data_IF_391739462398
#
_entry.id   IF_391739462398
#
_cell.length_a   1.000
_cell.length_b   1.000
_cell.length_c   1.000
_cell.angle_alpha   90.00
_cell.angle_beta   90.00
_cell.angle_gamma   90.00
#
_symmetry.space_group_name_H-M   'P 1'
#
loop_
_entity.id
_entity.type
_entity.pdbx_description
1 polymer ?
#
# COMPACT_ATOMS: atom_id res chain seq x y z
N UNK A 1 -6.71 48.78 -0.05
CA UNK A 1 -5.77 47.49 -0.20
C UNK A 1 -6.88 46.31 0.93
N UNK A 2 -7.61 45.94 0.20
CA UNK A 2 -8.39 44.66 0.70
C UNK A 2 -7.27 43.13 1.17
N UNK A 3 -7.54 43.95 3.04
CA UNK A 3 -6.52 42.52 3.52
C UNK A 3 -7.42 41.28 3.25
N UNK A 4 -7.09 40.66 2.66
CA UNK A 4 -7.86 39.48 2.98
C UNK A 4 -6.28 38.66 3.50
N UNK A 5 -6.40 38.45 5.12
CA UNK A 5 -5.51 37.63 5.91
C UNK A 5 -5.54 36.29 5.50
N UNK A 6 -5.87 35.77 4.67
CA UNK A 6 -6.67 34.23 4.25
C UNK A 6 -7.29 34.36 2.73
N UNK A 7 -6.66 34.01 1.86
CA UNK A 7 -7.10 32.89 0.54
C UNK A 7 -7.41 31.71 0.53
N UNK A 8 -8.11 31.30 -0.31
CA UNK A 8 -8.71 30.11 -0.32
C UNK A 8 -7.53 29.19 -0.69
N UNK A 9 -6.77 29.41 -1.06
CA UNK A 9 -5.39 28.57 -1.52
C UNK A 9 -4.28 27.88 0.56
N UNK A 10 -4.50 29.07 0.61
CA UNK A 10 -4.00 28.80 2.02
C UNK A 10 -4.85 27.64 2.80
N UNK A 11 -5.93 28.31 2.81
CA UNK A 11 -6.80 27.72 3.91
C UNK A 11 -6.77 25.67 3.27
N UNK A 12 -6.63 25.59 2.26
CA UNK A 12 -6.39 24.25 1.66
C UNK A 12 -4.77 23.05 2.36
N UNK A 13 -3.90 24.19 2.23
CA UNK A 13 -2.72 24.20 2.66
C UNK A 13 -2.82 23.28 4.37
N UNK A 14 -3.23 24.47 4.98
CA UNK A 14 -3.98 24.65 6.61
C UNK A 14 -4.77 23.19 7.02
N UNK A 15 -6.01 23.11 6.15
CA UNK A 15 -6.79 21.92 5.99
C UNK A 15 -6.06 20.39 5.73
N UNK A 16 -4.77 20.88 4.91
CA UNK A 16 -4.30 19.16 4.90
C UNK A 16 -3.47 19.31 5.53
N UNK A 17 -2.43 19.99 6.16
CA UNK A 17 -1.73 19.94 8.07
C UNK A 17 -2.23 19.63 8.50
N UNK A 18 -4.14 20.38 9.07
CA UNK A 18 -4.32 20.13 10.00
C UNK A 18 -5.33 18.57 9.90
N UNK A 19 -5.69 17.74 9.33
CA UNK A 19 -5.94 16.98 8.82
C UNK A 19 -4.95 15.64 8.85
N UNK A 20 -3.62 15.65 8.58
CA UNK A 20 -2.90 14.90 8.79
C UNK A 20 -1.74 14.86 10.35
N UNK A 21 -1.91 15.95 10.68
CA UNK A 21 -1.92 16.39 12.19
C UNK A 21 -2.93 15.24 13.29
N UNK A 22 -4.19 15.40 12.35
CA UNK A 22 -5.18 14.83 13.55
C UNK A 22 -5.08 14.20 13.26
N UNK A 23 -4.85 12.65 12.25
CA UNK A 23 -5.00 11.42 11.87
C UNK A 23 -3.55 10.79 12.96
N UNK A 24 -2.51 11.74 13.05
CA UNK A 24 -1.29 11.55 13.89
C UNK A 24 -1.68 10.97 15.31
N UNK A 25 -2.62 12.12 15.74
CA UNK A 25 -3.13 12.21 17.23
C UNK A 25 -4.07 10.94 17.28
N UNK A 26 -4.95 10.98 16.42
CA UNK A 26 -5.91 9.79 16.43
C UNK A 26 -5.23 8.14 16.55
N UNK A 27 -4.18 7.99 15.66
CA UNK A 27 -3.18 6.49 15.58
C UNK A 27 -2.71 5.86 16.82
N UNK A 28 -1.68 7.47 17.33
CA UNK A 28 -1.73 7.84 18.64
C UNK A 28 -2.10 7.03 19.90
N UNK A 29 -3.39 7.95 20.12
CA UNK A 29 -4.14 7.69 20.91
C UNK A 29 -5.19 6.73 21.13
N UNK A 30 -6.03 6.42 19.86
CA UNK A 30 -7.06 5.43 19.49
C UNK A 30 -6.37 3.84 19.76
N UNK A 31 -5.06 3.86 19.79
CA UNK A 31 -4.61 2.48 19.31
C UNK A 31 -3.68 1.99 21.00
N UNK A 32 -4.07 0.96 21.30
CA UNK A 32 -3.72 0.29 22.57
C UNK A 32 -2.85 -0.39 22.70
N UNK A 33 -2.29 -1.03 21.75
CA UNK A 33 -0.96 -1.77 20.92
C UNK A 33 -0.54 -1.25 20.05
N UNK A 34 0.76 -0.34 19.96
CA UNK A 34 1.55 0.10 18.51
C UNK A 34 2.16 -0.70 18.20
N UNK A 35 2.00 -1.13 16.97
CA UNK A 35 3.17 -2.34 16.08
C UNK A 35 4.10 -0.91 15.39
N UNK A 36 4.86 -2.01 14.75
CA UNK A 36 6.35 -1.29 13.95
C UNK A 36 5.82 -0.16 13.42
N UNK A 37 4.89 -0.86 12.27
CA UNK A 37 4.00 -0.17 10.88
C UNK A 37 3.79 1.14 11.58
N UNK A 38 3.32 0.95 12.44
CA UNK A 38 2.29 2.25 13.31
C UNK A 38 2.91 3.50 13.39
N UNK A 39 4.26 3.10 13.35
CA UNK A 39 5.23 4.39 13.93
C UNK A 39 5.56 4.88 12.63
N UNK A 40 5.76 4.16 11.62
CA UNK A 40 6.67 4.38 9.80
C UNK A 40 5.53 5.55 9.55
N UNK A 41 3.37 4.69 10.00
CA UNK A 41 3.03 5.48 9.49
C UNK A 41 2.83 6.97 10.30
N UNK A 42 3.03 7.13 11.67
CA UNK A 42 2.64 8.27 12.31
C UNK A 42 4.19 9.40 11.54
N UNK A 43 5.55 8.43 11.32
CA UNK A 43 6.57 9.72 10.80
C UNK A 43 5.58 10.01 9.86
N UNK A 44 5.17 9.17 8.56
CA UNK A 44 4.64 9.73 6.98
C UNK A 44 3.96 10.37 7.36
N UNK A 45 2.88 10.67 8.40
CA UNK A 45 1.46 11.70 8.58
C UNK A 45 2.45 12.51 8.99
N UNK A 46 3.52 12.82 9.84
CA UNK A 46 4.60 14.10 10.75
C UNK A 46 4.58 14.44 9.19
N UNK A 47 5.31 14.06 8.24
CA UNK A 47 5.83 14.40 7.42
C UNK A 47 4.86 15.66 6.55
N UNK A 48 4.07 14.39 6.68
CA UNK A 48 2.58 15.14 5.84
C UNK A 48 1.81 16.78 6.49
N UNK A 49 1.99 17.03 7.54
CA UNK A 49 2.01 17.77 8.13
C UNK A 49 2.95 18.74 8.17
N UNK A 50 3.88 18.67 7.52
CA UNK A 50 5.00 19.58 7.64
C UNK A 50 5.18 20.34 6.08
N UNK A 51 4.91 19.53 5.37
CA UNK A 51 5.12 20.01 4.06
C UNK A 51 4.04 20.95 3.39
N UNK A 52 2.72 20.81 3.62
CA UNK A 52 1.97 21.84 3.72
C UNK A 52 2.24 23.63 4.70
N UNK A 53 2.70 23.06 5.97
CA UNK A 53 3.12 24.36 6.17
C UNK A 53 4.43 24.55 5.50
N UNK A 54 5.46 23.83 5.22
CA UNK A 54 6.64 24.23 4.43
C UNK A 54 6.05 25.12 3.35
N UNK A 55 4.94 24.67 2.34
CA UNK A 55 4.31 25.40 1.32
C UNK A 55 3.82 26.36 1.89
N UNK A 56 3.62 27.05 2.74
CA UNK A 56 2.50 28.29 3.53
C UNK A 56 3.55 29.23 3.78
N UNK A 57 4.48 28.36 4.44
CA UNK A 57 6.07 29.32 5.14
C UNK A 57 6.68 30.05 3.26
N UNK A 58 6.79 29.57 2.46
CA UNK A 58 7.52 29.62 0.97
C UNK A 58 6.08 30.66 0.39
N UNK A 59 5.37 30.43 0.08
CA UNK A 59 4.25 31.02 -0.66
C UNK A 59 3.50 31.86 -0.02
N UNK A 60 3.06 31.78 1.63
CA UNK A 60 1.85 32.45 1.67
C UNK A 60 2.22 33.91 2.28
N UNK A 61 1.86 34.90 1.45
CA UNK A 61 2.60 36.34 1.82
C UNK A 61 2.63 36.52 3.36
N UNK A 62 1.27 36.62 4.30
CA UNK A 62 1.30 36.64 5.65
C UNK A 62 2.53 35.72 6.53
N UNK A 63 2.19 34.34 6.05
CA UNK A 63 2.90 33.28 6.74
C UNK A 63 4.27 33.43 6.58
N UNK A 64 4.91 33.74 5.95
CA UNK A 64 6.46 34.36 5.28
C UNK A 64 6.91 35.55 6.32
N UNK A 65 6.02 36.28 7.09
CA UNK A 65 6.60 37.63 7.73
C UNK A 65 6.35 36.60 9.36
N UNK A 66 4.73 36.39 9.90
CA UNK A 66 5.50 35.63 10.96
C UNK A 66 5.74 35.00 10.93
N UNK A 67 6.53 34.17 10.13
CA UNK A 67 8.29 33.10 10.22
C UNK A 67 8.93 34.16 11.08
N UNK A 68 8.81 35.12 10.08
CA UNK A 68 10.29 36.18 10.24
C UNK A 68 9.78 36.96 11.77
N UNK A 69 9.22 37.02 12.09
CA UNK A 69 8.89 37.57 13.16
C UNK A 69 9.02 36.90 14.50
N UNK A 70 9.18 35.15 14.69
CA UNK A 70 9.20 34.26 15.55
C UNK A 70 10.71 33.96 15.37
N UNK A 71 11.78 33.67 14.48
CA UNK A 71 12.76 33.16 13.86
C UNK A 71 13.03 33.48 12.88
N UNK A 72 13.81 33.74 12.04
CA UNK A 72 14.08 33.47 10.29
C UNK A 72 14.71 32.05 10.27
N UNK A 73 15.47 30.97 11.16
CA UNK A 73 15.54 29.59 11.37
C UNK A 73 14.30 29.14 11.03
N UNK A 74 12.99 29.45 11.49
CA UNK A 74 11.91 28.43 11.35
C UNK A 74 11.34 28.36 9.56
N UNK A 75 12.09 29.21 9.20
CA UNK A 75 12.12 29.40 7.05
C UNK A 75 12.07 28.09 6.41
N UNK A 76 13.16 26.92 6.78
CA UNK A 76 13.60 26.20 6.34
C UNK A 76 13.51 24.91 7.23
N UNK A 77 12.90 25.28 8.59
CA UNK A 77 12.48 24.19 9.66
C UNK A 77 12.10 22.71 9.20
N UNK A 78 10.98 22.94 7.80
CA UNK A 78 10.29 21.67 7.82
C UNK A 78 11.01 20.74 6.09
N UNK A 79 12.05 21.70 5.87
CA UNK A 79 12.82 21.04 4.42
C UNK A 79 13.00 18.99 4.83
N UNK A 80 13.37 19.19 5.56
CA UNK A 80 14.16 17.66 6.34
C UNK A 80 12.57 16.67 6.02
N UNK A 81 11.46 17.25 5.74
CA UNK A 81 10.62 16.55 5.59
C UNK A 81 10.07 15.52 4.46
N UNK A 82 10.32 16.47 3.35
CA UNK A 82 10.57 15.48 1.73
C UNK A 82 11.41 14.78 1.44
N UNK A 83 12.30 14.53 2.52
CA UNK A 83 13.54 13.70 2.34
C UNK A 83 13.20 12.32 2.85
N UNK A 84 12.48 12.22 4.19
CA UNK A 84 11.86 11.50 4.98
C UNK A 84 10.69 10.94 4.56
N UNK A 85 9.80 11.59 3.66
CA UNK A 85 8.73 10.81 3.66
C UNK A 85 8.94 9.62 2.84
N UNK A 86 9.16 9.48 1.75
CA UNK A 86 9.97 8.31 0.79
C UNK A 86 10.33 7.15 1.62
N UNK A 87 11.54 6.85 2.59
CA UNK A 87 11.96 5.43 3.35
C UNK A 87 10.92 5.71 4.33
N UNK A 88 10.04 6.50 4.88
CA UNK A 88 9.10 6.11 6.05
C UNK A 88 7.89 5.36 5.29
N UNK A 89 7.63 5.90 4.51
CA UNK A 89 6.34 4.92 3.01
C UNK A 89 6.99 3.97 2.70
N UNK A 90 8.24 3.66 2.43
CA UNK A 90 8.82 2.16 2.33
C UNK A 90 8.59 1.39 3.41
N UNK A 91 9.12 1.85 4.38
CA UNK A 91 9.31 1.27 5.44
C UNK A 91 8.05 0.80 5.84
N UNK A 92 7.09 1.84 6.02
CA UNK A 92 5.64 1.45 6.61
C UNK A 92 4.80 0.21 5.48
N UNK A 93 4.84 0.59 4.33
CA UNK A 93 5.13 -0.55 3.56
C UNK A 93 5.49 -1.97 3.74
N UNK A 94 6.85 -2.41 4.17
CA UNK A 94 7.31 -3.67 4.51
C UNK A 94 6.94 -3.99 5.68
N UNK A 95 6.69 -3.04 6.85
CA UNK A 95 6.11 -3.38 7.80
C UNK A 95 4.88 -4.39 8.03
N UNK A 96 3.66 -3.33 7.28
CA UNK A 96 2.64 -3.98 6.62
C UNK A 96 2.74 -5.26 6.10
N UNK A 97 3.80 -5.15 5.26
CA UNK A 97 4.23 -6.77 4.36
C UNK A 97 4.40 -7.78 5.22
N UNK A 98 5.44 -7.32 6.00
CA UNK A 98 6.40 -8.65 6.84
C UNK A 98 6.18 -8.24 8.16
N UNK A 99 5.61 -9.94 9.01
CA UNK A 99 5.26 -9.31 9.85
C UNK A 99 6.73 -9.13 11.12
N UNK A 100 7.47 -9.96 10.80
CA UNK A 100 9.04 -9.44 11.42
C UNK A 100 9.74 -8.91 10.93
N UNK A 101 8.98 -7.22 10.16
CA UNK A 101 9.67 -6.38 9.50
C UNK A 101 10.92 -5.79 11.12
N UNK A 102 12.01 -5.64 10.89
CA UNK A 102 12.92 -4.74 11.67
C UNK A 102 14.02 -3.70 10.33
N UNK A 103 14.18 -3.11 11.66
CA UNK A 103 15.34 -2.24 10.85
C UNK A 103 16.18 -2.85 10.52
N UNK A 104 17.17 -3.23 9.52
CA UNK A 104 18.42 -3.49 9.40
C UNK A 104 19.44 -2.22 9.30
N UNK A 105 21.18 -2.58 10.07
CA UNK A 105 21.96 -1.18 9.83
C UNK A 105 21.61 -0.74 7.94
N UNK A 106 21.65 -1.87 7.18
CA UNK A 106 21.84 -1.45 5.58
C UNK A 106 20.40 -0.47 5.84
N UNK A 107 18.98 -0.73 6.45
CA UNK A 107 18.00 0.61 5.85
C UNK A 107 18.24 1.28 6.36
N UNK A 108 19.71 2.29 7.01
CA UNK A 108 19.47 3.35 7.45
C UNK A 108 20.50 3.82 6.14
N UNK A 109 21.01 3.83 5.35
CA UNK A 109 21.35 4.04 3.94
C UNK A 109 20.04 5.17 3.28
N UNK A 110 19.03 5.06 3.77
CA UNK A 110 17.86 5.35 2.88
C UNK A 110 18.08 6.70 3.74
N UNK A 111 18.45 7.48 4.83
CA UNK A 111 18.41 8.30 5.53
C UNK A 111 19.54 8.57 5.22
N UNK A 112 20.63 8.93 4.37
CA UNK A 112 22.32 9.06 3.99
C UNK A 112 21.40 10.82 3.40
N UNK A 113 20.90 10.80 2.20
CA UNK A 113 20.00 11.93 1.73
C UNK A 113 19.74 12.87 2.68
N UNK A 114 19.10 12.33 3.47
CA UNK A 114 17.90 13.26 4.57
C UNK A 114 19.65 13.96 5.25
N UNK A 115 20.70 13.36 5.86
CA UNK A 115 21.39 13.42 6.67
C UNK A 115 22.63 14.37 5.54
N UNK A 116 22.74 14.51 4.42
CA UNK A 116 23.66 15.32 3.66
C UNK A 116 23.11 16.21 3.72
N UNK A 117 22.04 16.38 3.43
CA UNK A 117 20.79 17.92 3.28
C UNK A 117 20.82 18.36 4.22
N UNK A 118 21.08 17.85 5.74
CA UNK A 118 21.28 18.27 6.56
C UNK A 118 22.33 19.20 7.41
N UNK A 119 23.31 18.81 7.24
CA UNK A 119 24.36 18.83 7.20
C UNK A 119 24.80 20.13 5.66
N UNK A 120 24.17 20.35 4.74
CA UNK A 120 23.91 21.17 3.87
C UNK A 120 23.66 22.23 4.42
N UNK A 121 22.26 22.30 4.88
CA UNK A 121 21.47 23.08 5.46
C UNK A 121 22.12 23.91 6.62
N UNK A 122 22.82 23.19 7.59
CA UNK A 122 23.94 23.59 8.82
C UNK A 122 24.78 24.65 8.56
N UNK A 123 25.79 24.06 7.35
CA UNK A 123 26.91 24.98 6.98
C UNK A 123 26.28 25.90 5.64
N UNK A 124 25.46 26.14 5.26
CA UNK A 124 24.87 27.39 4.64
C UNK A 124 24.11 28.27 5.26
N UNK A 125 22.73 27.98 5.03
CA UNK A 125 21.71 28.49 6.14
C UNK A 125 21.24 28.59 7.51
N UNK A 126 21.61 27.99 8.09
CA UNK A 126 21.55 28.01 9.83
C UNK A 126 23.15 28.74 10.00
N UNK A 127 24.50 28.84 9.45
CA UNK A 127 25.36 29.27 9.86
C UNK A 127 25.64 30.60 9.65
N UNK A 128 24.60 31.27 8.93
CA UNK A 128 24.50 32.55 8.90
C UNK A 128 24.03 33.29 9.84
N UNK A 129 24.25 34.49 10.00
CA UNK A 129 23.39 35.36 11.24
C UNK A 129 22.48 35.58 10.88
N UNK A 130 21.31 36.05 11.69
CA UNK A 130 19.66 36.46 11.43
C UNK A 130 19.24 37.73 10.66
N UNK A 131 20.49 38.57 10.75
CA UNK A 131 20.19 39.74 9.51
C UNK A 131 20.53 39.56 8.17
N UNK A 132 21.28 38.52 7.70
CA UNK A 132 21.16 37.52 6.65
C UNK A 132 20.48 36.91 6.29
N UNK A 133 20.08 35.94 7.12
CA UNK A 133 19.02 35.21 6.90
C UNK A 133 17.49 35.88 6.70
N UNK A 134 17.12 37.31 7.37
CA UNK A 134 16.15 37.76 7.06
C UNK A 134 16.04 38.79 5.50
N UNK A 135 17.15 39.22 5.14
CA UNK A 135 17.55 39.86 3.92
C UNK A 135 17.61 38.40 2.90
N UNK A 136 17.87 37.36 2.77
CA UNK A 136 17.36 36.30 2.04
C UNK A 136 16.00 35.78 2.15
N UNK A 137 15.42 35.51 3.06
CA UNK A 137 13.96 35.30 3.30
C UNK A 137 12.78 36.78 2.31
N UNK A 138 13.78 38.02 2.62
CA UNK A 138 12.66 39.31 1.65
C UNK A 138 12.84 38.82 0.35
N UNK A 139 14.31 38.97 0.06
CA UNK A 139 14.61 38.80 -1.49
C UNK A 139 14.38 37.57 -2.07
N UNK A 140 14.20 36.36 -1.33
CA UNK A 140 13.90 34.90 -1.82
C UNK A 140 12.57 35.15 -3.07
N UNK A 141 13.39 34.77 -4.29
CA UNK A 141 12.38 34.24 -4.95
C UNK A 141 12.54 33.40 -5.67
N UNK A 142 11.93 32.14 -5.41
CA UNK A 142 12.51 30.25 -5.78
C UNK A 142 12.43 30.79 -7.50
N UNK A 143 11.91 31.32 -8.48
CA UNK A 143 12.10 31.36 -9.53
C UNK A 143 13.37 31.57 -10.00
N UNK A 144 14.22 33.12 -9.05
CA UNK A 144 15.58 32.96 -9.73
C UNK A 144 16.17 32.53 -8.96
N UNK A 145 16.10 31.36 -7.85
CA UNK A 145 17.03 30.58 -7.13
C UNK A 145 17.91 30.05 -7.68
N UNK A 146 19.20 29.83 -7.64
CA UNK A 146 20.35 29.11 -8.66
C UNK A 146 20.24 28.04 -8.84
N UNK A 147 20.27 27.57 -10.02
CA UNK A 147 20.30 26.09 -10.67
C UNK A 147 20.46 24.96 -9.79
N UNK A 148 21.71 25.04 -9.04
CA UNK A 148 21.74 24.21 -7.33
C UNK A 148 20.45 23.68 -6.66
N UNK A 149 19.87 24.40 -6.52
CA UNK A 149 18.01 24.53 -5.52
C UNK A 149 17.43 23.98 -6.22
N UNK A 150 17.66 24.29 -7.80
CA UNK A 150 16.42 23.03 -8.92
C UNK A 150 16.67 21.75 -8.77
N UNK A 151 18.24 21.86 -8.90
CA UNK A 151 18.65 20.10 -8.98
C UNK A 151 18.14 19.39 -7.60
N UNK A 152 18.26 20.33 -6.36
CA UNK A 152 18.56 19.52 -5.13
C UNK A 152 16.81 19.21 -5.22
N UNK A 153 15.81 20.03 -5.46
CA UNK A 153 14.30 19.76 -5.46
C UNK A 153 14.00 18.88 -6.21
N UNK A 154 14.66 18.82 -7.77
CA UNK A 154 14.45 17.24 -8.51
C UNK A 154 15.52 15.78 -8.16
N UNK A 155 16.26 16.42 -7.16
CA UNK A 155 16.76 15.11 -6.35
C UNK A 155 15.78 14.78 -5.50
N UNK A 156 14.91 15.52 -4.90
CA UNK A 156 14.30 14.61 -3.67
C UNK A 156 12.66 14.17 -4.42
N UNK A 157 12.16 14.78 -5.57
CA UNK A 157 11.42 13.95 -6.05
C UNK A 157 11.41 12.90 -6.76
N UNK A 158 12.60 12.67 -7.57
CA UNK A 158 13.25 11.42 -7.58
C UNK A 158 13.60 10.39 -6.88
N UNK A 159 14.28 10.57 -5.76
CA UNK A 159 14.30 9.82 -4.87
C UNK A 159 12.74 9.18 -4.32
N UNK A 160 11.86 10.01 -3.81
CA UNK A 160 10.71 9.65 -3.96
C UNK A 160 9.93 8.84 -4.39
N UNK A 161 10.49 9.53 -5.95
CA UNK A 161 9.93 8.50 -7.24
C UNK A 161 10.02 6.91 -7.02
N UNK A 162 11.68 6.90 -7.07
CA UNK A 162 12.30 5.56 -6.46
C UNK A 162 11.67 5.08 -5.28
N UNK A 163 11.71 5.20 -4.36
CA UNK A 163 10.61 4.96 -2.85
C UNK A 163 9.20 4.63 -3.22
N UNK A 164 9.10 4.74 -3.82
CA UNK A 164 7.30 4.67 -4.81
C UNK A 164 7.20 2.76 -5.41
N UNK A 165 8.28 3.25 -6.17
CA UNK A 165 8.60 2.24 -7.31
C UNK A 165 8.95 0.98 -6.42
N UNK A 166 9.96 1.29 -5.49
CA UNK A 166 10.30 -0.03 -4.58
C UNK A 166 8.98 -0.90 -3.72
N UNK A 167 8.28 0.29 -3.13
CA UNK A 167 7.08 0.01 -2.70
C UNK A 167 5.92 -0.82 -3.53
N UNK A 168 5.97 -0.35 -4.87
CA UNK A 168 5.07 -0.95 -5.37
C UNK A 168 6.21 -2.57 -6.09
N UNK A 169 6.95 -2.93 -5.75
CA UNK A 169 7.81 -4.02 -6.24
C UNK A 169 7.63 -5.14 -5.39
N UNK A 170 7.88 -4.59 -3.51
CA UNK A 170 7.34 -4.94 -2.67
C UNK A 170 5.92 -5.47 -2.46
N UNK A 171 4.98 -4.98 -3.02
CA UNK A 171 3.86 -5.36 -3.01
C UNK A 171 3.47 -5.87 -4.04
N UNK A 172 3.61 -6.38 -5.13
CA UNK A 172 3.55 -7.44 -6.09
C UNK A 172 4.43 -8.60 -5.64
N UNK A 173 5.37 -8.38 -4.85
CA UNK A 173 6.44 -9.51 -4.14
C UNK A 173 5.48 -10.67 -3.06
N UNK A 174 4.65 -9.35 -2.15
CA UNK A 174 4.24 -10.11 -1.35
C UNK A 174 2.84 -10.59 -1.74
N UNK A 175 2.06 -9.66 -3.07
CA UNK A 175 0.68 -10.53 -3.42
C UNK A 175 0.96 -11.72 -3.76
N UNK A 176 2.35 -11.85 -4.75
CA UNK A 176 2.51 -13.31 -5.12
C UNK A 176 2.67 -14.37 -4.22
N UNK A 177 3.69 -14.03 -3.05
CA UNK A 177 3.35 -15.02 -1.86
C UNK A 177 2.30 -15.45 -1.40
N UNK A 178 1.61 -14.77 -1.09
CA UNK A 178 -0.27 -14.84 -0.30
C UNK A 178 -1.03 -15.87 -1.23
N UNK A 179 -1.12 -15.48 -2.67
CA UNK A 179 -1.57 -16.80 -3.24
C UNK A 179 -1.13 -18.32 -3.00
N UNK A 180 0.10 -18.31 -2.74
CA UNK A 180 1.62 -19.40 -2.40
C UNK A 180 0.54 -20.48 -1.05
N UNK A 181 -0.07 -19.55 -0.15
CA UNK A 181 -0.12 -19.99 1.73
C UNK A 181 -1.49 -19.77 2.36
N UNK A 182 -2.33 -19.30 1.47
CA UNK A 182 -3.99 -19.07 2.06
C UNK A 182 -4.48 -19.69 0.64
N UNK A 183 -6.09 -19.78 1.01
CA UNK A 183 -7.22 -20.47 0.50
C UNK A 183 -8.31 -19.51 0.43
N UNK A 184 -8.11 -18.57 1.00
CA UNK A 184 -9.33 -17.25 0.87
C UNK A 184 -8.16 -16.11 0.86
N UNK A 185 -8.36 -15.32 -0.38
CA UNK A 185 -7.12 -14.32 -0.56
C UNK A 185 -7.86 -12.88 -0.18
N UNK A 186 -9.65 -12.94 -0.05
CA UNK A 186 -10.33 -11.53 0.44
C UNK A 186 -9.29 -10.84 1.45
N UNK A 187 -9.11 -11.44 2.63
CA UNK A 187 -8.47 -10.99 3.88
C UNK A 187 -7.44 -10.42 4.17
N UNK A 188 -6.82 -10.18 3.03
CA UNK A 188 -5.30 -9.39 2.84
C UNK A 188 -5.72 -8.52 0.95
N UNK A 189 -6.70 -7.11 1.17
CA UNK A 189 -6.58 -7.00 -0.11
C UNK A 189 -5.40 -5.85 -0.20
N UNK A 190 -4.25 -6.25 -0.78
CA UNK A 190 -3.09 -5.37 -1.02
C UNK A 190 -3.29 -3.82 -2.06
N UNK A 191 -4.34 -4.38 -2.86
CA UNK A 191 -4.48 -3.37 -3.88
C UNK A 191 -5.03 -1.68 -3.85
N UNK A 192 -5.32 -1.69 -2.67
CA UNK A 192 -5.32 -0.57 -2.31
C UNK A 192 -4.19 0.34 -1.67
N UNK A 193 -3.21 0.31 -1.16
CA UNK A 193 -1.67 0.25 -0.51
C UNK A 193 -1.37 0.41 -2.19
N UNK A 194 -1.25 -0.34 -3.00
CA UNK A 194 -0.66 -0.78 -4.57
C UNK A 194 -1.27 1.27 -5.41
N UNK A 195 -2.20 0.94 -5.28
CA UNK A 195 -3.22 2.29 -6.17
C UNK A 195 -2.84 3.24 -5.23
N UNK A 196 -2.71 3.55 -3.68
CA UNK A 196 -1.88 5.27 -2.60
C UNK A 196 -1.10 5.04 -3.43
N UNK A 197 -0.24 4.36 -3.26
CA UNK A 197 1.51 4.80 -3.58
C UNK A 197 1.54 5.01 -5.33
N UNK A 198 0.55 4.39 -6.36
CA UNK A 198 0.57 5.16 -7.52
C UNK A 198 0.14 6.47 -7.58
N UNK A 199 -0.85 6.77 -6.70
CA UNK A 199 -1.43 8.19 -7.02
C UNK A 199 -0.27 9.40 -6.44
N UNK A 200 0.35 8.94 -4.80
CA UNK A 200 1.54 9.83 -4.60
C UNK A 200 2.53 10.08 -5.43
N UNK A 201 3.43 8.75 -6.46
CA UNK A 201 4.17 8.80 -7.40
C UNK A 201 3.91 9.43 -8.56
N UNK A 202 2.37 9.50 -8.75
CA UNK A 202 2.08 10.28 -9.62
C UNK A 202 2.15 11.88 -9.72
N UNK A 203 1.43 12.16 -8.40
CA UNK A 203 1.45 13.85 -7.55
C UNK A 203 2.79 14.04 -7.76
N UNK A 204 3.88 13.16 -7.71
CA UNK A 204 5.28 13.79 -7.04
C UNK A 204 5.90 13.77 -8.41
N UNK A 205 5.77 13.09 -9.21
CA UNK A 205 6.15 13.19 -10.78
C UNK A 205 5.40 14.61 -11.38
N UNK A 206 4.32 15.07 -11.29
CA UNK A 206 3.72 16.05 -11.74
C UNK A 206 4.88 17.28 -10.68
N UNK A 207 4.80 17.15 -9.80
CA UNK A 207 5.90 18.13 -9.25
C UNK A 207 7.68 18.35 -9.68
N UNK A 208 7.85 17.47 -10.12
CA UNK A 208 9.12 16.91 -10.71
C UNK A 208 9.65 17.65 -11.76
N UNK A 209 7.82 17.18 -12.72
CA UNK A 209 7.76 18.29 -13.82
C UNK A 209 7.98 19.16 -13.59
N UNK A 210 7.28 19.81 -12.68
CA UNK A 210 7.42 21.33 -12.96
C UNK A 210 8.98 21.95 -12.43
N UNK A 211 9.32 21.60 -11.31
CA UNK A 211 10.77 21.67 -11.12
C UNK A 211 11.52 21.89 -12.69
N UNK A 212 11.41 20.80 -13.43
CA UNK A 212 12.07 20.79 -14.58
C UNK A 212 11.88 21.68 -15.43
N UNK A 213 10.83 21.84 -15.47
CA UNK A 213 10.16 23.14 -16.73
C UNK A 213 10.81 24.55 -16.18
N UNK A 214 10.77 24.75 -14.82
CA UNK A 214 11.56 25.69 -14.23
C UNK A 214 12.45 25.78 -14.53
N UNK A 215 13.50 25.01 -14.32
CA UNK A 215 14.95 24.77 -14.66
C UNK A 215 15.14 25.12 -16.00
N UNK A 216 14.51 24.37 -16.64
CA UNK A 216 14.56 24.48 -18.27
C UNK A 216 13.98 25.99 -19.40
N UNK A 217 13.19 26.56 -18.46
CA UNK A 217 12.14 27.46 -19.05
C UNK A 217 12.48 28.90 -18.48
N UNK A 218 13.46 29.34 -17.60
CA UNK A 218 13.54 30.59 -16.70
C UNK A 218 12.57 31.44 -17.26
N UNK A 219 12.19 31.54 -18.83
CA UNK A 219 11.87 32.91 -18.89
C UNK A 219 10.09 32.60 -19.50
N UNK A 220 9.37 31.65 -18.60
CA UNK A 220 8.56 31.29 -18.67
C UNK A 220 7.31 32.23 -18.49
N UNK A 221 7.98 32.94 -17.22
CA UNK A 221 7.09 33.49 -16.01
C UNK A 221 6.54 32.90 -15.12
N UNK A 222 5.90 33.63 -14.01
CA UNK A 222 5.45 32.91 -13.13
C UNK A 222 4.17 32.14 -12.87
N UNK A 223 3.22 32.48 -13.87
CA UNK A 223 1.74 32.44 -13.68
C UNK A 223 1.81 30.79 -14.06
N UNK A 224 1.95 30.13 -15.09
CA UNK A 224 1.73 28.76 -15.23
C UNK A 224 1.77 27.86 -13.75
N UNK A 225 2.91 27.74 -13.35
CA UNK A 225 3.70 27.56 -12.59
C UNK A 225 2.45 27.69 -11.10
N UNK A 226 2.52 28.38 -10.84
CA UNK A 226 0.76 29.09 -10.01
C UNK A 226 -0.23 28.07 -9.52
N UNK A 227 -0.82 28.35 -11.10
CA UNK A 227 -1.60 27.27 -11.41
C UNK A 227 -1.70 25.96 -11.51
N UNK A 228 -0.43 25.39 -11.84
CA UNK A 228 -0.23 23.98 -11.92
C UNK A 228 0.52 23.61 -10.06
N UNK A 229 1.24 24.35 -9.43
CA UNK A 229 1.21 23.71 -7.73
C UNK A 229 -0.11 24.05 -7.09
N UNK A 230 -0.36 25.07 -7.23
CA UNK A 230 -2.08 25.27 -6.89
C UNK A 230 -3.05 24.00 -6.72
N UNK A 231 -3.25 23.34 -8.25
CA UNK A 231 -3.73 22.32 -8.72
C UNK A 231 -3.26 21.07 -7.74
N UNK A 232 -1.61 20.86 -7.68
CA UNK A 232 -1.04 20.27 -6.66
C UNK A 232 -1.83 20.03 -5.27
N UNK A 233 -1.80 21.39 -4.90
CA UNK A 233 -2.00 21.46 -3.21
C UNK A 233 -3.99 20.64 -3.48
N UNK A 234 -4.50 20.94 -4.38
CA UNK A 234 -5.86 20.60 -4.19
C UNK A 234 -6.31 19.12 -4.19
N UNK A 235 -4.98 18.58 -5.28
CA UNK A 235 -5.28 17.04 -5.66
C UNK A 235 -4.03 16.62 -4.47
N UNK A 236 -3.38 16.97 -3.49
CA UNK A 236 -2.87 16.64 -2.36
C UNK A 236 -3.67 16.34 -1.13
N UNK A 237 -4.59 17.48 -0.92
CA UNK A 237 -5.34 17.27 -0.07
C UNK A 237 -6.62 16.63 -0.34
N UNK A 238 -7.40 16.76 -1.31
CA UNK A 238 -8.42 15.41 -1.93
C UNK A 238 -7.48 13.61 -0.99
N UNK A 239 -6.29 13.41 -1.60
CA UNK A 239 -5.67 12.37 -1.60
C UNK A 239 -5.60 12.10 -0.22
N UNK A 240 -5.38 13.29 0.80
CA UNK A 240 -5.38 13.03 2.34
C UNK A 240 -6.53 12.42 2.84
N UNK A 241 -7.64 13.56 2.53
CA UNK A 241 -8.70 13.08 2.75
C UNK A 241 -9.17 11.87 2.61
N UNK A 242 -9.31 11.27 1.36
CA UNK A 242 -9.56 10.12 1.14
C UNK A 242 -8.78 9.03 1.93
N UNK A 243 -7.44 9.44 2.17
CA UNK A 243 -6.46 7.94 2.70
C UNK A 243 -7.24 8.07 3.60
N UNK A 244 -6.75 9.03 4.78
CA UNK A 244 -7.98 9.01 6.16
C UNK A 244 -9.09 8.08 6.06
N UNK A 245 -10.41 8.61 5.42
CA UNK A 245 -11.50 7.68 5.02
C UNK A 245 -11.04 6.54 5.11
N UNK A 246 -11.33 6.40 4.52
CA UNK A 246 -10.05 4.92 4.12
C UNK A 246 -9.51 3.64 5.05
N UNK A 247 -8.70 4.71 5.73
CA UNK A 247 -7.59 4.08 6.99
C UNK A 247 -8.81 3.87 8.02
N UNK A 248 -9.83 5.01 7.99
CA UNK A 248 -10.82 4.61 8.98
C UNK A 248 -11.87 3.61 8.94
N UNK A 249 -12.11 3.76 7.45
CA UNK A 249 -13.35 2.89 7.15
C UNK A 249 -12.77 0.89 6.69
N UNK A 250 -11.97 0.90 6.35
CA UNK A 250 -11.45 -0.39 5.50
C UNK A 250 -10.13 -0.74 5.76
N UNK A 251 -9.66 -0.34 6.58
CA UNK A 251 -8.43 -1.22 7.43
C UNK A 251 -8.06 -1.80 8.50
N UNK A 252 -7.80 -3.12 8.50
CA UNK A 252 -7.60 -3.95 9.33
C UNK A 252 -6.28 -4.07 10.58
N UNK A 253 -5.72 -2.55 10.19
CA UNK A 253 -5.06 -2.13 11.12
C UNK A 253 -5.50 -1.99 12.29
N UNK A 254 -7.11 -2.02 12.63
CA UNK A 254 -7.90 -2.57 13.93
C UNK A 254 -8.23 -3.72 13.84
N UNK A 255 -8.12 -4.28 13.07
CA UNK A 255 -8.27 -6.08 13.10
C UNK A 255 -7.18 -6.61 13.06
N UNK A 256 -6.10 -6.72 14.08
CA UNK A 256 -4.62 -7.46 14.35
C UNK A 256 -4.88 -8.90 13.70
N UNK A 257 -4.50 -8.98 12.12
CA UNK A 257 -3.87 -10.48 12.18
C UNK A 257 -3.36 -10.82 10.89
N UNK A 258 -2.04 -11.22 10.98
CA UNK A 258 -1.08 -11.68 10.09
C UNK A 258 0.09 -11.89 11.33
N UNK A 259 0.17 -13.63 11.70
CA UNK A 259 0.94 -14.80 11.83
C UNK A 259 2.10 -15.13 11.40
N UNK A 260 3.24 -15.11 11.16
CA UNK A 260 4.78 -15.72 10.78
C UNK A 260 4.46 -17.41 10.07
N UNK A 261 5.75 -17.49 9.48
CA UNK A 261 7.09 -17.39 9.51
C UNK A 261 7.84 -18.21 8.35
N UNK A 262 8.80 -17.53 8.09
CA UNK A 262 9.91 -17.29 7.61
C UNK A 262 9.51 -19.15 6.69
N UNK A 263 10.72 -18.98 5.39
CA UNK A 263 10.76 -20.25 4.63
C UNK A 263 11.83 -19.73 3.46
N UNK A 264 12.99 -19.34 3.38
CA UNK A 264 13.50 -19.15 1.71
C UNK A 264 13.38 -20.05 0.71
N UNK A 265 13.35 -20.20 -0.38
CA UNK A 265 13.20 -20.18 -1.66
C UNK A 265 14.74 -20.93 -1.76
N UNK A 266 15.10 -22.48 -1.11
CA UNK A 266 15.93 -23.41 -2.14
C UNK A 266 15.04 -24.27 -2.58
N UNK A 267 15.09 -24.26 -4.18
CA UNK A 267 14.94 -25.38 -5.02
C UNK A 267 15.75 -26.67 -4.60
N UNK A 268 14.79 -27.73 -4.09
CA UNK A 268 15.70 -28.68 -3.68
C UNK A 268 14.75 -30.06 -4.94
N UNK A 269 15.66 -30.67 -5.99
CA UNK A 269 15.01 -31.64 -6.55
C UNK A 269 15.16 -32.80 -5.96
N UNK A 270 13.70 -32.59 -4.94
CA UNK A 270 13.20 -33.86 -4.07
C UNK A 270 11.93 -34.73 -5.24
N UNK A 271 12.54 -35.17 -5.63
CA UNK A 271 11.17 -36.29 -6.27
C UNK A 271 10.27 -36.38 -5.34
N UNK A 272 9.23 -35.93 -5.49
CA UNK A 272 8.17 -35.86 -4.82
C UNK A 272 7.48 -37.32 -4.48
N UNK A 273 7.25 -38.06 -3.25
CA UNK A 273 6.66 -39.65 -3.14
C UNK A 273 5.43 -40.03 -3.30
N UNK A 274 5.33 -40.82 -4.42
CA UNK A 274 3.94 -40.96 -4.77
C UNK A 274 2.86 -41.32 -3.51
N UNK A 275 3.49 -41.58 -2.83
CA UNK A 275 3.22 -42.32 -1.21
C UNK A 275 2.49 -40.94 -0.34
N UNK A 276 3.19 -39.59 -0.39
CA UNK A 276 2.69 -38.71 0.19
C UNK A 276 1.32 -38.05 -1.09
N UNK A 277 1.53 -37.87 -1.95
CA UNK A 277 0.36 -37.01 -2.96
C UNK A 277 -0.82 -38.07 -2.62
N UNK A 278 -0.86 -39.79 -2.65
CA UNK A 278 -1.71 -40.18 -2.37
C UNK A 278 -2.60 -40.03 -0.82
N UNK A 279 -1.58 -39.90 -0.07
CA UNK A 279 -2.45 -39.32 0.99
C UNK A 279 -2.69 -37.83 1.61
N UNK A 280 -2.38 -37.20 0.50
CA UNK A 280 -3.09 -35.96 0.13
C UNK A 280 -4.06 -35.67 -0.14
N UNK A 281 -4.03 -36.57 -1.63
CA UNK A 281 -5.60 -36.81 -2.11
C UNK A 281 -6.60 -37.70 -1.21
N UNK A 282 -6.11 -38.58 -0.17
CA UNK A 282 -7.29 -39.45 0.35
C UNK A 282 -7.75 -38.70 1.77
N UNK A 283 -7.01 -37.86 2.03
CA UNK A 283 -7.11 -36.92 3.49
C UNK A 283 -8.03 -35.63 2.92
N UNK A 284 -7.93 -35.28 2.02
CA UNK A 284 -8.85 -34.34 0.95
C UNK A 284 -10.22 -34.79 0.42
N UNK A 285 -9.98 -36.31 0.40
CA UNK A 285 -11.24 -36.97 -0.01
C UNK A 285 -12.27 -37.40 1.42
N UNK A 286 -11.52 -37.81 2.17
CA UNK A 286 -11.98 -38.27 3.60
C UNK A 286 -12.68 -37.39 4.58
N UNK A 287 -11.37 -36.68 4.70
CA UNK A 287 -11.62 -35.42 5.91
C UNK A 287 -12.16 -34.57 5.42
N UNK A 288 -12.22 -33.82 4.17
CA UNK A 288 -12.87 -32.57 3.04
C UNK A 288 -12.69 -31.18 4.11
N UNK A 289 -11.28 -31.17 4.13
CA UNK A 289 -10.40 -30.18 5.39
C UNK A 289 -10.65 -28.82 4.24
N UNK A 290 -10.88 -28.82 2.84
CA UNK A 290 -11.39 -27.69 1.95
C UNK A 290 -12.88 -26.84 2.51
N UNK A 291 -13.81 -27.86 3.24
CA UNK A 291 -15.41 -27.35 3.42
C UNK A 291 -14.62 -25.85 4.59
N UNK A 292 -13.56 -26.30 5.64
CA UNK A 292 -12.96 -24.97 6.13
C UNK A 292 -13.09 -24.07 5.67
N UNK A 293 -13.71 -22.66 6.14
CA UNK A 293 -13.23 -21.46 5.05
C UNK A 293 -12.13 -20.72 5.37
N UNK A 294 -11.59 -21.06 6.68
CA UNK A 294 -10.29 -20.06 6.53
C UNK A 294 -9.35 -21.68 6.77
N UNK A 295 -9.56 -22.47 5.98
CA UNK A 295 -8.07 -23.30 5.91
C UNK A 295 -6.75 -22.81 5.49
N UNK A 296 -6.05 -22.97 5.73
CA UNK A 296 -4.69 -22.26 5.37
C UNK A 296 -3.57 -23.58 4.98
N UNK A 297 -2.33 -23.11 4.69
CA UNK A 297 -1.33 -24.55 4.36
C UNK A 297 -1.07 -24.99 5.65
N UNK A 298 -0.72 -24.41 6.61
CA UNK A 298 0.35 -24.68 7.92
C UNK A 298 -0.93 -25.76 8.80
N UNK A 299 -2.00 -24.99 8.70
CA UNK A 299 -3.07 -26.08 9.23
C UNK A 299 -3.45 -27.26 8.18
N UNK A 300 -3.27 -27.68 7.18
CA UNK A 300 -3.32 -28.79 6.37
C UNK A 300 -2.17 -29.39 6.41
N UNK A 301 -1.18 -28.74 6.48
CA UNK A 301 0.25 -29.47 6.69
C UNK A 301 0.11 -30.39 8.29
N UNK A 302 0.01 -29.51 9.29
CA UNK A 302 -0.09 -30.23 10.17
C UNK A 302 -1.24 -31.26 10.55
N UNK A 303 -2.67 -31.23 9.82
CA UNK A 303 -3.69 -32.38 9.93
C UNK A 303 -2.49 -33.71 9.00
N UNK A 304 -1.99 -33.35 7.98
CA UNK A 304 -1.54 -34.35 7.50
C UNK A 304 -0.10 -35.31 8.39
N UNK A 305 0.10 -34.72 9.19
CA UNK A 305 1.62 -34.67 9.72
C UNK A 305 2.55 -33.98 9.03
N UNK A 306 2.29 -33.23 8.27
CA UNK A 306 3.56 -32.76 7.35
C UNK A 306 4.39 -31.63 7.66
N UNK A 307 5.44 -31.39 6.94
CA UNK A 307 6.40 -30.07 6.70
C UNK A 307 5.13 -29.27 6.23
N UNK A 308 4.98 -27.54 6.05
CA UNK A 308 4.33 -26.73 5.49
C UNK A 308 5.09 -26.91 4.02
N UNK A 309 6.42 -26.69 4.29
CA UNK A 309 7.36 -26.59 2.96
C UNK A 309 6.87 -28.17 2.06
N UNK A 310 7.21 -29.02 2.66
CA UNK A 310 7.12 -30.20 1.49
C UNK A 310 5.58 -29.93 1.36
N UNK A 311 4.58 -29.89 1.60
CA UNK A 311 3.24 -29.73 0.96
C UNK A 311 2.72 -28.60 0.10
N UNK A 312 3.54 -27.25 0.05
CA UNK A 312 3.74 -26.46 -0.87
C UNK A 312 4.50 -27.07 -1.79
N UNK A 313 5.85 -27.84 -1.53
CA UNK A 313 6.15 -28.21 -2.91
C UNK A 313 5.94 -29.25 -3.64
N UNK A 314 5.22 -30.30 -2.65
CA UNK A 314 4.11 -31.27 -3.26
C UNK A 314 3.33 -30.77 -4.29
N UNK A 315 2.14 -29.50 -3.41
CA UNK A 315 1.30 -29.10 -4.57
C UNK A 315 1.92 -28.23 -5.14
N UNK A 316 2.72 -27.82 -5.50
CA UNK A 316 3.68 -26.87 -6.69
C UNK A 316 4.01 -27.88 -8.13
N UNK A 317 4.50 -29.32 -7.47
CA UNK A 317 5.39 -30.21 -8.13
C UNK A 317 4.45 -31.10 -9.01
N UNK A 318 3.43 -31.71 -8.14
CA UNK A 318 2.89 -32.78 -8.55
C UNK A 318 1.05 -32.48 -9.11
N UNK A 319 0.59 -31.20 -8.32
CA UNK A 319 -0.58 -31.00 -8.83
C UNK A 319 -0.10 -29.48 -9.80
N UNK A 320 0.79 -29.26 -10.09
CA UNK A 320 0.80 -28.03 -10.83
C UNK A 320 0.28 -26.65 -10.41
N UNK A 321 -0.37 -26.70 -9.64
CA UNK A 321 -1.03 -25.61 -9.19
C UNK A 321 -0.51 -24.56 -7.59
N UNK A 322 -1.31 -23.61 -7.36
CA UNK A 322 -0.72 -23.22 -6.01
C UNK A 322 -1.66 -23.69 -5.08
N UNK A 323 -1.70 -23.87 -3.72
CA UNK A 323 -2.63 -24.22 -2.75
C UNK A 323 -4.20 -23.14 -2.70
N UNK A 324 -4.11 -22.42 -3.22
CA UNK A 324 -4.97 -21.22 -3.22
C UNK A 324 -6.12 -21.82 -4.11
N UNK A 325 -5.24 -22.34 -5.40
CA UNK A 325 -5.78 -23.30 -6.37
C UNK A 325 -6.29 -24.25 -6.19
N UNK A 326 -5.26 -25.05 -5.54
CA UNK A 326 -5.79 -26.45 -5.26
C UNK A 326 -6.92 -26.90 -3.97
N UNK A 327 -6.76 -25.82 -3.57
CA UNK A 327 -7.95 -25.90 -2.70
C UNK A 327 -9.55 -25.71 -3.01
N UNK A 328 -9.32 -24.36 -3.41
CA UNK A 328 -10.82 -24.15 -4.15
C UNK A 328 -10.85 -24.67 -5.69
N UNK A 329 -10.41 -25.81 -6.42
CA UNK A 329 -10.51 -26.77 -7.48
C UNK A 329 -11.60 -27.87 -6.30
N UNK A 330 -11.37 -28.27 -5.02
CA UNK A 330 -11.92 -29.04 -4.29
C UNK A 330 -13.28 -28.46 -4.06
N UNK A 331 -12.87 -27.37 -4.09
CA UNK A 331 -14.24 -26.75 -3.07
C UNK A 331 -15.40 -26.55 -4.50
N UNK A 332 -15.01 -26.64 -5.71
CA UNK A 332 -15.94 -26.27 -6.79
C UNK A 332 -16.06 -27.48 -7.36
N UNK A 333 -15.51 -28.85 -6.95
CA UNK A 333 -15.66 -29.72 -7.17
C UNK A 333 -16.86 -30.45 -6.28
N UNK A 334 -16.84 -30.02 -4.71
CA UNK A 334 -17.89 -30.20 -3.92
C UNK A 334 -19.22 -29.28 -4.61
N UNK A 335 -19.12 -28.08 -4.55
CA UNK A 335 -20.35 -27.37 -5.33
C UNK A 335 -20.92 -28.05 -6.51
N UNK A 336 -20.27 -28.14 -7.61
CA UNK A 336 -20.49 -29.28 -9.06
C UNK A 336 -21.78 -30.74 -7.98
N UNK A 337 -21.06 -31.29 -7.11
CA UNK A 337 -21.56 -32.73 -6.23
C UNK A 337 -23.04 -32.02 -5.98
N UNK A 338 -23.09 -30.74 -5.17
CA UNK A 338 -24.22 -30.20 -4.81
C UNK A 338 -25.44 -29.30 -5.40
N UNK A 339 -24.49 -29.00 -6.46
CA UNK A 339 -25.62 -28.47 -7.65
C UNK A 339 -26.55 -29.78 -8.18
N UNK A 340 -25.47 -30.60 -8.70
CA UNK A 340 -26.07 -31.76 -9.68
C UNK A 340 -26.87 -32.67 -8.44
N UNK A 341 -27.11 -32.45 -7.02
CA UNK A 341 -27.58 -33.53 -6.57
C UNK A 341 -29.46 -33.43 -6.33
N UNK A 342 -30.13 -33.66 -6.77
CA UNK A 342 -31.77 -33.53 -6.90
C UNK A 342 -32.66 -33.22 -5.67
N UNK A 343 -31.59 -34.08 -4.29
CA UNK A 343 -32.13 -33.86 -2.72
C UNK A 343 -31.39 -32.42 -2.48
N UNK A 344 -30.68 -31.39 -3.20
CA UNK A 344 -30.34 -30.23 -2.70
C UNK A 344 -31.26 -28.82 -3.86
N UNK A 345 -31.98 -29.43 -4.53
CA UNK A 345 -32.60 -28.42 -5.20
C UNK A 345 -33.13 -26.86 -4.74
N UNK A 346 -33.57 -27.30 -3.27
CA UNK A 346 -34.30 -26.07 -2.65
C UNK A 346 -33.18 -24.97 -2.39
N UNK A 347 -31.62 -25.54 -2.52
CA UNK A 347 -30.97 -24.65 -2.06
C UNK A 347 -30.15 -24.02 -2.73
N UNK A 348 -30.67 -22.37 -1.83
CA UNK A 348 -29.67 -21.30 -3.03
C UNK A 348 -28.15 -21.70 -3.18
N UNK A 349 -28.02 -21.08 -4.56
CA UNK A 349 -26.43 -20.70 -5.06
C UNK A 349 -25.69 -19.94 -3.88
N UNK A 350 -25.97 -19.28 -3.05
CA UNK A 350 -25.40 -18.95 -1.82
C UNK A 350 -25.04 -19.77 -0.27
N UNK A 351 -26.64 -21.05 -0.32
CA UNK A 351 -26.35 -21.69 0.08
C UNK A 351 -25.46 -23.33 0.07
N UNK A 352 -25.52 -23.12 -1.01
CA UNK A 352 -24.16 -24.53 -1.85
C UNK A 352 -22.72 -23.48 -1.94
N UNK A 353 -22.94 -22.08 -1.94
CA UNK A 353 -21.59 -21.26 -2.09
C UNK A 353 -20.86 -21.41 -0.90
N UNK A 354 -21.63 -21.64 0.32
CA UNK A 354 -21.44 -21.31 2.18
C UNK A 354 -21.16 -22.94 2.13
N UNK A 355 -21.89 -23.95 1.75
CA UNK A 355 -21.71 -25.55 1.89
C UNK A 355 -20.42 -26.39 1.38
N UNK A 356 -20.06 -25.57 -0.24
CA UNK A 356 -18.83 -25.80 -0.40
C UNK A 356 -17.16 -25.28 0.39
N UNK A 357 -17.63 -24.23 1.28
CA UNK A 357 -16.32 -23.39 2.02
C UNK A 357 -15.94 -22.53 1.71
N UNK A 358 -16.49 -21.83 0.57
CA UNK A 358 -16.28 -20.15 -0.12
C UNK A 358 -16.63 -19.51 0.79
N UNK A 359 -16.05 -18.33 0.75
CA UNK A 359 -16.53 -16.92 2.21
C UNK A 359 -16.99 -15.84 1.44
N UNK A 360 -16.93 -15.96 -0.41
CA UNK A 360 -17.30 -14.72 -1.17
C UNK A 360 -17.73 -15.22 -2.62
N UNK A 361 -18.84 -14.87 -3.14
CA UNK A 361 -19.35 -14.63 -4.06
C UNK A 361 -19.18 -14.85 -5.68
N UNK A 362 -17.66 -13.47 -5.14
CA UNK A 362 -17.01 -13.45 -5.78
C UNK A 362 -16.08 -14.97 -6.88
N UNK A 363 -15.49 -14.86 -5.78
CA UNK A 363 -14.31 -16.33 -5.41
C UNK A 363 -14.87 -16.79 -6.23
N UNK A 364 -15.97 -17.50 -5.96
CA UNK A 364 -16.52 -18.82 -5.84
C UNK A 364 -17.55 -18.25 -7.43
N UNK A 365 -18.06 -17.76 -7.79
CA UNK A 365 -18.04 -17.20 -9.21
C UNK A 365 -17.19 -17.72 -10.16
N UNK A 366 -15.94 -16.92 -9.79
CA UNK A 366 -14.89 -17.03 -10.79
C UNK A 366 -14.17 -18.17 -10.75
N UNK A 367 -13.92 -18.98 -9.87
CA UNK A 367 -13.28 -20.27 -9.93
C UNK A 367 -14.34 -21.08 -10.33
N UNK A 368 -15.56 -20.93 -10.26
CA UNK A 368 -16.34 -21.90 -11.04
C UNK A 368 -16.85 -21.57 -12.50
N UNK A 369 -16.43 -20.30 -12.90
CA UNK A 369 -16.57 -20.65 -14.20
C UNK A 369 -15.24 -20.05 -15.18
N UNK A 370 -13.83 -20.49 -14.38
CA UNK A 370 -13.01 -20.80 -14.60
C UNK A 370 -12.69 -22.64 -14.77
N UNK A 371 -13.36 -23.11 -14.10
CA UNK A 371 -13.07 -24.89 -13.82
C UNK A 371 -14.01 -25.48 -14.81
N UNK A 372 -15.14 -24.75 -14.65
CA UNK A 372 -16.75 -25.67 -15.56
C UNK A 372 -17.02 -24.49 -16.75
N UNK A 373 -16.85 -23.65 -16.88
CA UNK A 373 -17.01 -22.96 -18.25
C UNK A 373 -18.31 -22.15 -18.01
N UNK A 374 -19.17 -22.36 -17.29
CA UNK A 374 -20.33 -21.39 -17.28
C UNK A 374 -20.78 -21.23 -15.36
N UNK A 375 -21.82 -20.83 -15.40
CA UNK A 375 -22.03 -20.26 -14.17
C UNK A 375 -22.77 -21.20 -12.90
N UNK A 376 -22.81 -21.11 -11.94
CA UNK A 376 -23.44 -21.84 -11.16
C UNK A 376 -25.10 -22.51 -11.56
N UNK A 377 -25.39 -21.55 -11.80
CA UNK A 377 -27.07 -21.43 -12.16
C UNK A 377 -27.32 -22.13 -13.12
N UNK A 378 -26.25 -21.66 -14.33
CA UNK A 378 -26.55 -22.16 -16.00
C UNK A 378 -26.34 -23.66 -15.89
N UNK A 379 -24.98 -24.02 -15.12
CA UNK A 379 -24.72 -25.53 -14.30
C UNK A 379 -25.73 -25.98 -13.85
N UNK A 380 -26.10 -25.85 -12.89
CA UNK A 380 -27.92 -26.53 -12.18
C UNK A 380 -28.49 -26.66 -12.65
N UNK A 381 -29.22 -25.84 -13.59
CA UNK A 381 -30.20 -25.60 -15.04
C UNK A 381 -29.90 -27.07 -15.64
N UNK A 382 -29.11 -26.92 -16.75
CA UNK A 382 -28.44 -28.32 -17.50
C UNK A 382 -28.28 -29.59 -16.77
N UNK A 383 -27.97 -29.72 -15.08
CA UNK A 383 -28.07 -30.86 -14.21
C UNK A 383 -29.58 -31.54 -14.07
N UNK A 384 -30.20 -30.03 -14.60
CA UNK A 384 -31.98 -30.64 -13.98
C UNK A 384 -32.51 -30.86 -14.95
N UNK A 385 -32.20 -30.78 -16.32
CA UNK A 385 -32.58 -31.10 -17.85
C UNK A 385 -32.85 -32.43 -17.93
N UNK A 386 -34.08 -33.25 -18.19
CA UNK A 386 -33.46 -34.80 -18.54
C UNK A 386 -32.70 -35.04 -20.14
N UNK A 387 -32.79 -33.96 -20.79
CA UNK A 387 -32.14 -34.36 -22.23
C UNK A 387 -31.00 -33.69 -22.71
N UNK A 388 -30.46 -33.35 -21.45
CA UNK A 388 -29.25 -32.83 -21.20
C UNK A 388 -27.84 -34.07 -20.86
N UNK A 389 -28.27 -34.88 -19.76
CA UNK A 389 -27.64 -35.99 -19.13
C UNK A 389 -27.22 -37.39 -20.43
N UNK A 390 -27.71 -36.94 -21.56
CA UNK A 390 -27.28 -37.76 -22.60
C UNK A 390 -25.89 -37.53 -24.02
N UNK A 391 -25.34 -36.50 -23.38
CA UNK A 391 -24.39 -36.25 -23.79
C UNK A 391 -22.93 -35.58 -23.08
N UNK A 392 -23.32 -35.81 -21.83
CA UNK A 392 -21.65 -35.76 -21.33
C UNK A 392 -20.95 -36.97 -20.94
#
# INVERSE_FOLDING_TARGET
>A
MSNTVFNIHDAVLIATAFQSFLFVLLIFFAKRDHHISDFFLIGFFIAQTMLPIHLLINYGAEFRFVVLELSPNLFRAFDIAFWLEGPLLLWYTRALLYKDFRLTPFDSIYLLPAMFYMVYLSATFYSWDNVAKTKFIMEYNEWLAPSFFHALEATREVLFIIFGAMCLIEIRRAQRQITHRYSDIEQIDLGWLGFLVIVFVTLRSWVLIIVLIAFAKPDLGVEPFNTMGLTGNYLMFALMSALIFFSLTRSPIFAGKITKDSGGTAQSDLKVDPAITRRIEQHMLEQKPYLYNRLNLDELANQLSMHPRSLSTTIKQHFETNFYEFINSYRINEAKSLLSDPSQSDKTILEILDASGFNSKATFNAFFKKLVGTTPTEYRASMQDPDSRATQ
#
